data_IF_397561155718
#
_entry.id   IF_397561155718
#
_cell.length_a   1.000
_cell.length_b   1.000
_cell.length_c   1.000
_cell.angle_alpha   90.00
_cell.angle_beta   90.00
_cell.angle_gamma   90.00
#
_symmetry.space_group_name_H-M   'P 1'
#
loop_
_entity.id
_entity.type
_entity.pdbx_description
1 polymer ?
#
# COMPACT_ATOMS: atom_id res chain seq x y z
N UNK A 1 7.99 25.70 -16.62
CA UNK A 1 7.23 25.83 -15.18
C UNK A 1 7.98 25.39 -13.85
N UNK A 2 8.49 26.42 -13.33
CA UNK A 2 8.84 26.79 -12.01
C UNK A 2 8.63 26.13 -10.63
N UNK A 3 8.74 25.27 -10.14
CA UNK A 3 8.35 24.57 -9.23
C UNK A 3 8.88 24.88 -7.97
N UNK A 4 8.83 25.24 -6.89
CA UNK A 4 10.10 25.65 -5.76
C UNK A 4 9.28 24.94 -4.27
N UNK A 5 9.87 24.26 -3.60
CA UNK A 5 9.64 23.60 -2.19
C UNK A 5 10.22 24.02 -1.39
N UNK A 6 9.44 24.65 -0.43
CA UNK A 6 10.38 25.07 0.56
C UNK A 6 9.86 24.07 2.21
N UNK A 7 11.42 23.55 2.53
CA UNK A 7 11.13 22.38 3.70
C UNK A 7 11.94 23.01 4.43
N UNK A 8 11.42 22.26 5.92
CA UNK A 8 12.47 21.86 6.60
C UNK A 8 13.54 20.81 6.46
N UNK A 9 14.86 20.44 7.30
CA UNK A 9 15.43 19.09 7.37
C UNK A 9 14.38 18.20 7.40
N UNK A 10 14.82 16.67 6.67
CA UNK A 10 14.15 15.65 6.99
C UNK A 10 12.63 15.81 7.15
N UNK A 11 11.96 16.67 6.33
CA UNK A 11 10.58 16.26 6.05
C UNK A 11 10.09 14.97 5.35
N UNK A 12 9.16 14.36 6.20
CA UNK A 12 8.51 12.98 5.41
C UNK A 12 7.68 13.36 4.61
N UNK A 13 7.16 14.71 4.41
CA UNK A 13 6.14 14.70 3.49
C UNK A 13 6.25 15.28 2.41
N UNK A 14 7.39 15.96 1.60
CA UNK A 14 8.45 16.42 0.59
C UNK A 14 8.16 15.04 -0.43
N UNK A 15 8.90 14.22 -0.19
CA UNK A 15 8.75 12.99 -1.04
C UNK A 15 7.20 12.37 -1.46
N UNK A 16 6.59 12.67 -0.80
CA UNK A 16 4.85 12.90 -0.74
C UNK A 16 4.48 14.09 -1.48
N UNK A 17 4.84 14.96 -1.52
CA UNK A 17 4.52 16.26 -2.82
C UNK A 17 4.85 15.92 -3.94
N UNK A 18 6.41 15.56 -4.08
CA UNK A 18 7.12 15.48 -5.33
C UNK A 18 6.22 14.41 -6.10
N UNK A 19 5.76 13.13 -5.83
CA UNK A 19 5.57 12.55 -6.58
C UNK A 19 3.79 11.98 -6.83
N UNK A 20 3.47 13.54 -5.74
CA UNK A 20 1.61 13.94 -6.09
C UNK A 20 1.97 15.00 -7.28
N UNK A 21 3.30 16.02 -7.47
CA UNK A 21 3.56 17.06 -8.81
C UNK A 21 3.70 15.88 -9.66
N UNK A 22 4.45 14.57 -9.90
CA UNK A 22 4.93 13.84 -10.80
C UNK A 22 3.63 13.32 -11.79
N UNK A 23 2.50 12.97 -10.68
CA UNK A 23 1.44 12.63 -10.90
C UNK A 23 0.31 13.46 -11.90
N UNK A 24 0.72 14.52 -11.19
CA UNK A 24 -0.48 15.66 -11.77
C UNK A 24 0.12 16.17 -12.90
N UNK A 25 1.49 15.93 -13.47
CA UNK A 25 2.04 16.44 -14.61
C UNK A 25 2.36 14.88 -16.02
N UNK A 26 1.98 14.05 -15.50
CA UNK A 26 1.95 12.67 -16.24
C UNK A 26 0.70 12.65 -17.15
N UNK A 27 1.25 12.90 -18.45
CA UNK A 27 0.93 13.00 -19.79
C UNK A 27 0.93 14.29 -20.06
N UNK A 28 1.38 15.27 -19.89
CA UNK A 28 1.03 16.62 -20.42
C UNK A 28 2.44 16.78 -20.97
N UNK A 29 2.23 17.98 -21.74
CA UNK A 29 3.42 18.46 -22.61
C UNK A 29 3.93 19.56 -21.87
N UNK A 30 4.34 19.65 -20.50
CA UNK A 30 4.74 20.70 -19.68
C UNK A 30 5.91 20.00 -19.12
N UNK A 31 7.25 21.42 -19.27
CA UNK A 31 8.35 20.95 -18.46
C UNK A 31 8.19 21.52 -17.33
N UNK A 32 8.95 20.86 -16.02
CA UNK A 32 8.70 21.10 -14.64
C UNK A 32 10.15 21.16 -13.88
N UNK A 33 10.35 22.15 -13.68
CA UNK A 33 11.76 22.38 -12.83
C UNK A 33 11.49 22.79 -11.06
N UNK A 34 11.80 21.37 -10.36
CA UNK A 34 11.87 21.86 -9.28
C UNK A 34 13.02 21.48 -8.67
N UNK A 35 12.75 22.86 -7.36
CA UNK A 35 14.10 23.17 -6.77
C UNK A 35 14.06 22.99 -5.38
N UNK A 36 14.74 23.11 -4.28
CA UNK A 36 14.17 22.61 -2.99
C UNK A 36 14.90 23.65 -2.09
N UNK A 37 14.66 24.31 -1.10
CA UNK A 37 14.97 25.17 -0.52
C UNK A 37 14.95 24.90 1.07
N UNK A 38 15.85 24.58 2.16
CA UNK A 38 15.61 24.05 3.32
C UNK A 38 15.92 25.22 3.97
N UNK A 39 15.08 25.53 5.07
CA UNK A 39 15.30 25.78 6.27
C UNK A 39 15.10 25.30 7.50
N UNK A 40 15.96 25.74 8.28
CA UNK A 40 16.13 25.17 10.10
C UNK A 40 15.94 26.31 10.80
N UNK A 41 15.68 27.44 10.53
CA UNK A 41 15.18 28.28 11.53
C UNK A 41 13.70 29.15 10.49
N UNK A 42 13.17 29.80 12.05
CA UNK A 42 12.10 30.53 12.21
C UNK A 42 12.24 32.11 10.95
N UNK A 43 12.94 32.56 11.17
CA UNK A 43 13.16 33.87 10.54
C UNK A 43 13.44 33.66 9.00
N UNK A 44 14.15 32.91 8.36
CA UNK A 44 14.13 32.12 6.89
C UNK A 44 12.78 31.68 6.75
N UNK A 45 12.08 30.85 7.28
CA UNK A 45 10.90 30.54 7.03
C UNK A 45 10.26 31.49 6.79
N UNK A 46 10.13 32.56 7.70
CA UNK A 46 9.40 34.05 7.64
C UNK A 46 9.62 34.66 6.35
N UNK A 47 10.54 35.00 6.08
CA UNK A 47 11.44 36.06 4.87
C UNK A 47 11.06 35.13 3.74
N UNK A 48 10.83 33.95 3.43
CA UNK A 48 10.88 33.09 2.58
C UNK A 48 9.29 32.64 2.34
N UNK A 49 8.41 33.02 3.12
CA UNK A 49 6.81 32.86 3.50
C UNK A 49 6.69 31.75 3.48
N UNK A 50 7.19 30.66 4.27
CA UNK A 50 6.96 29.55 4.13
C UNK A 50 6.39 28.94 5.12
N UNK A 51 4.49 29.24 5.05
CA UNK A 51 3.29 28.56 6.26
C UNK A 51 3.91 27.42 6.82
N UNK A 52 4.45 26.41 6.63
CA UNK A 52 4.68 24.93 7.16
C UNK A 52 5.62 24.28 6.19
N UNK A 53 6.36 23.22 6.31
CA UNK A 53 7.05 21.82 5.40
C UNK A 53 5.87 21.17 4.73
N UNK A 54 5.91 20.62 3.79
CA UNK A 54 6.34 21.04 2.89
C UNK A 54 5.39 22.74 2.29
N UNK A 55 6.05 23.65 1.92
CA UNK A 55 5.29 24.38 1.29
C UNK A 55 5.91 24.84 -0.58
N UNK A 56 4.38 24.31 -1.56
CA UNK A 56 4.56 24.63 -2.96
C UNK A 56 5.24 26.13 -3.35
N UNK A 57 6.05 26.04 -3.90
CA UNK A 57 5.69 27.65 -4.42
C UNK A 57 5.36 27.59 -6.06
N UNK A 58 4.76 28.10 -6.88
CA UNK A 58 4.72 27.65 -8.07
C UNK A 58 4.97 29.39 -9.04
N UNK A 59 5.74 29.25 -9.29
CA UNK A 59 6.65 30.58 -10.20
C UNK A 59 6.30 31.63 -9.08
N UNK A 60 6.96 31.50 -7.83
CA UNK A 60 7.35 32.24 -6.90
C UNK A 60 5.88 32.57 -6.07
N UNK A 61 4.59 32.24 -5.93
CA UNK A 61 3.19 32.14 -5.68
C UNK A 61 2.79 31.00 -4.90
N UNK A 62 2.23 31.04 -3.83
CA UNK A 62 1.35 29.66 -3.04
C UNK A 62 0.13 29.38 -3.38
N UNK A 63 -0.03 28.32 -4.34
CA UNK A 63 -1.24 28.22 -4.30
C UNK A 63 -2.66 27.71 -3.51
N UNK A 64 -2.34 27.33 -2.31
CA UNK A 64 -2.86 26.85 -1.30
C UNK A 64 -2.66 27.66 -0.12
N UNK A 65 -2.21 28.96 0.10
CA UNK A 65 -2.20 30.12 1.28
C UNK A 65 -3.51 30.16 1.76
N UNK A 66 -3.68 30.17 2.72
CA UNK A 66 -5.15 30.31 3.44
C UNK A 66 -4.86 31.65 4.18
N UNK A 67 -5.67 32.18 4.74
CA UNK A 67 -5.69 34.10 4.75
C UNK A 67 -5.29 34.46 5.93
N UNK A 68 -4.66 33.08 6.91
CA UNK A 68 -4.99 33.12 8.65
C UNK A 68 -3.50 32.44 8.77
N UNK A 69 -2.60 32.05 7.52
CA UNK A 69 -1.65 30.91 7.96
C UNK A 69 0.26 32.02 7.74
N UNK A 70 0.39 31.66 9.08
CA UNK A 70 1.60 32.07 10.00
C UNK A 70 2.66 31.46 9.00
N UNK A 71 4.09 32.32 8.77
CA UNK A 71 4.99 31.36 8.30
C UNK A 71 5.68 30.36 9.87
N UNK A 72 6.17 29.27 9.41
CA UNK A 72 6.80 28.42 10.39
C UNK A 72 7.42 27.41 9.86
N UNK A 73 8.38 26.52 10.85
CA UNK A 73 8.95 25.78 10.80
C UNK A 73 8.34 24.16 11.33
N UNK A 74 7.41 24.74 11.06
CA UNK A 74 6.19 23.01 11.55
C UNK A 74 5.86 22.18 10.51
N UNK A 75 5.06 21.05 10.47
CA UNK A 75 4.44 20.83 9.23
C UNK A 75 3.38 21.30 8.44
N UNK A 76 3.26 21.60 7.38
CA UNK A 76 2.32 21.98 6.42
C UNK A 76 1.08 21.16 6.63
N UNK A 77 -0.16 21.49 6.80
CA UNK A 77 -1.46 20.54 6.46
C UNK A 77 -2.14 20.91 5.60
N UNK A 78 -2.80 20.06 4.33
CA UNK A 78 -3.11 20.66 3.26
C UNK A 78 -4.75 19.68 3.17
N UNK A 79 -5.78 20.83 3.35
CA UNK A 79 -7.10 20.14 2.98
C UNK A 79 -7.51 20.04 1.95
N UNK A 80 -8.00 18.49 1.95
CA UNK A 80 -8.87 18.12 0.38
C UNK A 80 -10.49 18.15 0.61
N UNK A 81 -11.03 18.67 -0.98
CA UNK A 81 -12.16 18.60 -0.92
C UNK A 81 -12.86 17.98 -0.28
N UNK A 82 -12.57 16.70 0.02
CA UNK A 82 -13.39 15.58 0.63
C UNK A 82 -13.39 15.74 2.38
N UNK A 83 -13.00 16.76 2.59
CA UNK A 83 -12.21 16.90 4.12
C UNK A 83 -11.40 16.17 5.11
N UNK A 84 -10.35 15.46 4.39
CA UNK A 84 -9.05 14.57 4.37
C UNK A 84 -8.22 16.32 4.78
N UNK A 85 -7.43 15.55 5.48
CA UNK A 85 -5.75 16.64 6.24
C UNK A 85 -4.76 15.68 5.98
N UNK A 86 -3.86 16.42 4.93
CA UNK A 86 -2.67 15.08 4.75
C UNK A 86 -1.63 16.77 4.70
N UNK A 87 -0.09 15.43 4.51
CA UNK A 87 0.95 16.56 4.49
C UNK A 87 0.98 17.46 2.96
N UNK A 88 0.59 17.15 2.08
CA UNK A 88 0.46 17.94 0.83
C UNK A 88 -0.59 17.59 0.32
N UNK A 89 -0.61 18.76 -1.03
CA UNK A 89 -1.86 18.61 -1.63
C UNK A 89 -2.36 17.69 -2.60
N UNK A 90 -3.61 17.52 -2.54
CA UNK A 90 -4.29 16.16 -3.31
C UNK A 90 -3.32 16.52 -4.94
N UNK A 91 -3.65 15.45 -6.02
CA UNK A 91 -2.89 15.39 -7.00
C UNK A 91 -4.25 16.57 -7.97
N UNK A 92 -5.89 16.03 -7.55
CA UNK A 92 -6.64 17.16 -7.80
C UNK A 92 -6.55 18.36 -7.72
N UNK A 93 -6.35 18.83 -6.70
CA UNK A 93 -5.74 20.19 -6.32
C UNK A 93 -4.27 20.83 -7.43
N UNK A 94 -3.14 20.08 -7.13
CA UNK A 94 -2.25 20.20 -8.07
C UNK A 94 -2.85 20.51 -9.56
N UNK A 95 -3.22 19.17 -10.19
CA UNK A 95 -3.93 19.85 -11.42
C UNK A 95 -4.73 21.68 -11.90
N UNK A 96 -5.27 21.64 -10.42
CA UNK A 96 -6.33 22.63 -10.59
C UNK A 96 -5.43 23.73 -10.67
N UNK A 97 -4.46 23.80 -9.39
CA UNK A 97 -2.91 25.17 -9.42
C UNK A 97 -2.47 24.97 -10.95
N UNK A 98 -1.77 24.17 -11.17
CA UNK A 98 -0.93 23.92 -12.83
C UNK A 98 -1.99 24.61 -13.86
N UNK A 99 -3.26 24.47 -14.00
CA UNK A 99 -4.46 24.96 -14.60
C UNK A 99 -4.38 23.87 -15.92
N UNK A 100 -4.62 22.52 -15.33
CA UNK A 100 -4.12 21.34 -15.66
C UNK A 100 -6.01 20.51 -15.90
N UNK A 101 -6.73 20.17 -17.18
CA UNK A 101 -7.68 19.61 -17.16
C UNK A 101 -7.91 18.49 -16.18
N UNK A 102 -8.87 18.35 -15.63
CA UNK A 102 -9.33 16.95 -15.12
C UNK A 102 -9.09 15.16 -15.80
N UNK A 103 -8.75 14.74 -15.56
CA UNK A 103 -8.76 13.28 -16.50
C UNK A 103 -9.87 13.09 -17.12
N UNK A 104 -10.11 13.52 -18.30
CA UNK A 104 -10.95 12.91 -19.17
C UNK A 104 -10.83 11.38 -20.28
N UNK A 105 -10.67 10.30 -18.94
CA UNK A 105 -10.93 8.70 -19.73
C UNK A 105 -11.92 8.13 -18.70
N UNK A 106 -12.97 8.66 -19.15
CA UNK A 106 -14.06 7.27 -18.81
C UNK A 106 -15.30 7.86 -20.15
N UNK A 107 -15.34 7.09 -21.25
CA UNK A 107 -15.93 6.82 -22.47
C UNK A 107 -16.65 5.64 -21.74
N UNK A 108 -17.94 6.00 -22.22
CA UNK A 108 -19.08 5.20 -22.05
C UNK A 108 -19.73 4.07 -22.89
N UNK A 109 -19.84 2.85 -22.11
CA UNK A 109 -20.89 1.56 -22.50
C UNK A 109 -21.75 1.54 -21.14
N UNK A 110 -23.08 2.11 -22.04
CA UNK A 110 -24.31 1.81 -21.50
C UNK A 110 -24.92 0.50 -20.49
N UNK A 111 -24.89 1.03 -19.63
CA UNK A 111 -25.83 -0.11 -18.43
C UNK A 111 -25.94 0.41 -17.48
N UNK A 112 -27.52 0.34 -17.50
CA UNK A 112 -28.36 0.49 -15.57
C UNK A 112 -27.85 1.41 -14.97
N UNK A 113 -28.79 2.54 -15.00
CA UNK A 113 -28.72 3.80 -13.21
C UNK A 113 -28.76 2.89 -12.42
N UNK A 114 -27.46 2.62 -11.37
CA UNK A 114 -27.17 2.56 -10.29
C UNK A 114 -27.26 3.76 -9.78
N UNK A 115 -27.62 4.25 -8.70
CA UNK A 115 -27.52 5.65 -7.85
C UNK A 115 -26.16 6.07 -7.30
N UNK A 116 -25.27 6.51 -8.05
CA UNK A 116 -23.99 6.71 -7.23
C UNK A 116 -23.54 7.97 -5.67
N UNK A 117 -24.65 8.21 -5.30
CA UNK A 117 -25.20 9.13 -4.37
C UNK A 117 -26.08 8.00 -2.83
N UNK A 118 -25.87 6.82 -3.05
CA UNK A 118 -25.94 6.16 -1.55
C UNK A 118 -24.99 6.09 -0.75
N UNK A 119 -24.88 6.68 0.40
CA UNK A 119 -24.07 5.77 1.07
C UNK A 119 -23.59 4.17 1.24
N UNK A 120 -22.50 4.31 1.04
CA UNK A 120 -21.78 3.07 1.66
C UNK A 120 -23.08 2.12 2.27
N UNK A 121 -23.69 1.19 1.79
CA UNK A 121 -24.26 0.46 2.40
C UNK A 121 -24.12 -0.43 3.84
N UNK A 122 -24.08 0.02 4.93
CA UNK A 122 -23.98 -0.34 6.44
C UNK A 122 -23.42 -2.05 6.40
N UNK A 123 -23.37 -2.87 5.54
CA UNK A 123 -23.40 -3.82 5.39
C UNK A 123 -22.24 -4.63 4.59
N UNK A 124 -21.40 -3.75 3.88
CA UNK A 124 -20.46 -4.38 3.63
C UNK A 124 -19.49 -4.60 4.37
N UNK A 125 -18.94 -6.09 4.72
CA UNK A 125 -17.75 -6.24 5.98
C UNK A 125 -16.79 -5.97 5.39
N UNK A 126 -16.01 -5.05 5.92
CA UNK A 126 -13.99 -4.71 5.57
C UNK A 126 -13.52 -5.96 5.36
N UNK A 127 -13.89 -7.12 5.52
CA UNK A 127 -12.99 -8.53 5.24
C UNK A 127 -13.75 -8.45 3.54
N UNK A 128 -15.47 -8.48 3.87
CA UNK A 128 -15.33 -9.22 2.05
C UNK A 128 -15.03 -7.74 1.53
N UNK A 129 -14.68 -6.68 1.38
CA UNK A 129 -13.85 -5.37 0.63
C UNK A 129 -12.67 -5.43 0.60
N UNK A 130 -11.92 -6.03 1.38
CA UNK A 130 -10.59 -6.56 1.45
C UNK A 130 -10.44 -7.71 0.30
N UNK A 131 -10.89 -8.93 0.87
CA UNK A 131 -10.96 -10.24 -0.02
C UNK A 131 -11.04 -9.50 -1.66
N UNK A 132 -12.09 -9.01 -2.06
CA UNK A 132 -12.58 -8.74 -3.50
C UNK A 132 -11.78 -7.98 -4.23
N UNK A 133 -10.97 -6.55 -3.49
CA UNK A 133 -9.73 -5.91 -4.00
C UNK A 133 -8.74 -6.46 -3.78
N UNK A 134 -8.26 -7.70 -2.99
CA UNK A 134 -7.04 -8.15 -3.50
C UNK A 134 -7.22 -9.18 -4.33
N UNK A 135 -8.58 -10.01 -4.38
CA UNK A 135 -8.90 -11.23 -5.58
C UNK A 135 -9.31 -10.29 -6.86
N UNK A 136 -8.87 -8.90 -6.84
CA UNK A 136 -9.29 -8.22 -8.29
C UNK A 136 -7.86 -7.93 -8.94
N UNK A 137 -6.13 -7.95 -7.96
CA UNK A 137 -5.11 -8.27 -8.46
C UNK A 137 -4.64 -9.70 -9.09
N UNK A 138 -5.26 -10.03 -9.96
CA UNK A 138 -4.45 -11.31 -10.43
C UNK A 138 -3.81 -11.45 -11.71
N UNK A 139 -3.07 -12.15 -12.31
CA UNK A 139 -2.31 -12.22 -13.51
C UNK A 139 -3.46 -12.55 -15.12
N UNK A 140 -3.06 -11.35 -15.58
CA UNK A 140 -4.65 -11.63 -16.62
C UNK A 140 -4.39 -13.04 -17.89
N UNK A 141 -3.06 -13.20 -18.15
CA UNK A 141 -2.72 -13.99 -18.60
C UNK A 141 -2.11 -15.10 -18.38
N UNK A 142 -1.66 -16.12 -19.72
CA UNK A 142 -1.00 -17.26 -18.76
C UNK A 142 0.71 -17.21 -18.79
N UNK A 143 0.93 -16.31 -19.27
CA UNK A 143 2.70 -15.57 -19.35
C UNK A 143 2.68 -15.26 -18.08
N UNK A 144 1.83 -14.11 -17.87
CA UNK A 144 2.06 -13.30 -16.69
C UNK A 144 1.67 -14.58 -14.82
N UNK A 145 1.01 -15.51 -15.02
CA UNK A 145 0.33 -16.02 -14.32
C UNK A 145 1.69 -17.12 -14.30
N UNK A 146 2.48 -17.56 -15.80
CA UNK A 146 3.65 -18.78 -15.39
C UNK A 146 4.48 -17.69 -13.87
N UNK A 147 4.72 -16.63 -14.79
CA UNK A 147 5.92 -15.39 -14.15
C UNK A 147 5.54 -15.68 -12.96
N UNK A 148 4.47 -15.01 -12.24
CA UNK A 148 3.86 -14.89 -10.54
C UNK A 148 3.87 -16.54 -10.01
N UNK A 149 3.22 -17.62 -11.14
CA UNK A 149 3.52 -18.91 -9.74
C UNK A 149 5.46 -19.51 -9.64
N UNK A 150 6.30 -18.75 -11.05
CA UNK A 150 7.52 -18.83 -10.88
C UNK A 150 7.96 -18.07 -9.42
N UNK A 151 7.81 -16.85 -9.24
CA UNK A 151 7.94 -15.97 -8.45
C UNK A 151 7.48 -16.63 -6.76
N UNK A 152 6.30 -17.21 -7.07
CA UNK A 152 5.85 -17.76 -5.44
C UNK A 152 6.52 -18.55 -4.93
N UNK A 153 6.91 -19.93 -6.10
CA UNK A 153 7.09 -20.96 -5.45
C UNK A 153 8.89 -20.71 -4.99
N UNK A 154 9.35 -19.92 -5.64
CA UNK A 154 10.77 -19.35 -5.53
C UNK A 154 10.79 -18.72 -3.93
N UNK A 155 9.89 -17.68 -3.55
CA UNK A 155 9.87 -17.43 -2.82
C UNK A 155 9.49 -18.66 -1.39
N UNK A 156 8.57 -19.00 -1.58
CA UNK A 156 8.05 -20.44 -0.54
C UNK A 156 9.60 -21.37 -0.33
N UNK A 157 9.82 -21.60 -1.33
CA UNK A 157 11.26 -23.04 -1.30
C UNK A 157 12.54 -22.24 -0.45
N UNK A 158 12.99 -20.64 -1.22
CA UNK A 158 14.42 -20.64 -1.11
C UNK A 158 14.41 -19.24 -0.26
N UNK A 159 12.96 -18.21 -0.46
CA UNK A 159 12.98 -16.91 0.78
C UNK A 159 13.54 -15.86 0.23
N UNK A 160 12.86 -15.89 -1.45
CA UNK A 160 12.77 -14.63 -2.18
C UNK A 160 12.84 -14.70 -3.49
N UNK A 161 13.08 -13.89 -4.31
CA UNK A 161 12.77 -13.68 -6.21
C UNK A 161 13.60 -14.34 -6.86
N UNK A 162 13.36 -15.74 -8.13
CA UNK A 162 14.25 -16.35 -8.42
C UNK A 162 14.91 -15.59 -9.31
N UNK A 163 16.19 -16.22 -9.62
CA UNK A 163 16.67 -15.03 -10.42
C UNK A 163 16.51 -14.36 -12.02
N UNK A 164 16.48 -13.67 -12.27
CA UNK A 164 16.32 -13.12 -14.08
C UNK A 164 15.88 -14.07 -15.07
N UNK A 165 17.49 -14.77 -14.88
CA UNK A 165 17.72 -15.69 -16.21
C UNK A 165 16.60 -17.35 -16.02
N UNK A 166 16.43 -17.42 -14.63
CA UNK A 166 15.01 -18.16 -14.26
C UNK A 166 13.67 -17.87 -15.11
N UNK A 167 13.12 -16.48 -14.51
CA UNK A 167 12.36 -15.62 -15.25
C UNK A 167 12.40 -15.60 -16.68
N UNK A 168 13.53 -15.36 -17.39
CA UNK A 168 13.76 -15.52 -18.48
C UNK A 168 13.51 -16.41 -19.47
N UNK A 169 13.70 -17.46 -19.08
CA UNK A 169 14.04 -18.85 -19.43
C UNK A 169 12.26 -19.35 -19.23
N UNK A 170 11.11 -18.74 -18.35
CA UNK A 170 9.86 -19.06 -18.55
C UNK A 170 9.28 -18.36 -19.34
N UNK A 171 9.34 -16.59 -19.61
CA UNK A 171 9.11 -15.49 -20.26
C UNK A 171 9.20 -15.89 -21.46
N UNK A 172 10.34 -16.71 -22.07
CA UNK A 172 10.39 -17.35 -23.57
C UNK A 172 9.50 -18.17 -24.27
N UNK A 173 9.16 -19.04 -23.08
CA UNK A 173 8.01 -19.56 -23.76
C UNK A 173 6.40 -19.55 -24.49
N UNK A 174 6.94 -18.09 -23.96
CA UNK A 174 5.75 -16.99 -24.42
C UNK A 174 5.65 -16.18 -25.49
N UNK A 175 6.88 -16.22 -26.20
CA UNK A 175 7.49 -15.41 -26.68
C UNK A 175 7.92 -13.94 -26.17
N UNK A 176 8.08 -13.86 -25.18
CA UNK A 176 8.00 -12.82 -24.06
C UNK A 176 8.93 -12.58 -23.18
N UNK A 177 9.43 -11.14 -22.44
CA UNK A 177 10.53 -11.16 -21.56
C UNK A 177 10.13 -10.89 -20.11
N UNK A 178 11.04 -11.37 -19.51
CA UNK A 178 10.08 -11.29 -18.17
C UNK A 178 10.29 -10.03 -17.14
N UNK A 179 11.28 -8.81 -17.52
CA UNK A 179 10.81 -7.93 -17.16
C UNK A 179 9.88 -6.99 -18.03
N UNK A 180 9.25 -7.38 -19.23
CA UNK A 180 7.73 -7.02 -19.75
C UNK A 180 6.60 -7.72 -18.82
N UNK A 181 6.88 -8.72 -18.43
CA UNK A 181 6.04 -9.35 -17.93
C UNK A 181 5.98 -8.87 -16.19
N UNK A 182 6.68 -8.91 -15.53
CA UNK A 182 6.71 -8.10 -14.10
C UNK A 182 6.18 -6.69 -14.18
N UNK A 183 6.86 -6.23 -15.63
CA UNK A 183 6.10 -4.62 -15.12
C UNK A 183 4.24 -4.48 -15.30
N UNK A 184 4.18 -5.39 -16.03
CA UNK A 184 2.91 -6.12 -16.01
C UNK A 184 2.13 -6.45 -15.14
N UNK A 185 2.39 -7.21 -14.57
CA UNK A 185 2.10 -7.49 -12.89
C UNK A 185 2.10 -6.50 -12.02
N UNK A 186 3.07 -5.88 -12.27
CA UNK A 186 3.48 -4.47 -11.01
C UNK A 186 2.30 -3.26 -11.69
N UNK A 187 2.30 -3.31 -12.23
CA UNK A 187 1.39 -2.37 -12.84
C UNK A 187 -1.06 -2.95 -12.47
N UNK A 188 -1.00 -4.18 -12.51
CA UNK A 188 -1.89 -4.78 -12.23
C UNK A 188 -2.33 -5.13 -10.95
N UNK A 189 -0.72 -4.08 -10.02
CA UNK A 189 -0.87 -4.71 -8.80
C UNK A 189 -0.89 -6.17 -8.38
N UNK A 190 -0.46 -6.93 -8.78
CA UNK A 190 -0.10 -8.22 -8.75
C UNK A 190 1.58 -8.69 -7.58
N UNK A 191 2.44 -8.21 -7.96
CA UNK A 191 3.47 -7.63 -7.71
C UNK A 191 3.94 -6.13 -7.58
N UNK A 192 5.20 -6.07 -6.27
CA UNK A 192 5.76 -4.58 -6.46
C UNK A 192 6.87 -4.78 -7.33
N UNK A 193 7.69 -3.63 -7.78
CA UNK A 193 9.09 -3.48 -7.91
C UNK A 193 9.76 -2.38 -7.71
N UNK A 194 10.87 -2.38 -7.04
CA UNK A 194 11.67 -1.79 -6.47
C UNK A 194 12.40 -0.48 -7.60
N UNK A 195 12.71 0.91 -7.29
CA UNK A 195 13.21 1.26 -8.37
C UNK A 195 14.21 0.92 -9.11
N UNK A 196 14.48 -0.15 -9.11
CA UNK A 196 15.40 -1.19 -9.88
C UNK A 196 14.93 -1.58 -11.07
N UNK A 197 13.80 -2.19 -11.09
CA UNK A 197 13.04 -2.89 -11.55
C UNK A 197 13.23 -4.12 -11.11
N UNK A 198 13.42 -4.70 -10.15
CA UNK A 198 13.46 -5.85 -9.29
C UNK A 198 12.19 -6.01 -8.07
N UNK A 199 11.85 -7.67 -7.73
CA UNK A 199 10.90 -7.97 -7.21
C UNK A 199 10.90 -7.40 -6.07
N UNK A 200 10.22 -6.08 -5.33
CA UNK A 200 9.78 -6.08 -3.75
C UNK A 200 9.01 -6.57 -3.27
N UNK A 201 8.20 -7.24 -3.39
CA UNK A 201 7.28 -8.09 -3.34
C UNK A 201 6.12 -8.71 -4.22
N UNK A 202 5.18 -9.59 -3.69
CA UNK A 202 4.62 -10.68 -4.68
C UNK A 202 3.22 -11.04 -3.62
N UNK A 203 2.57 -10.53 -3.27
CA UNK A 203 1.69 -11.06 -2.33
C UNK A 203 1.74 -12.43 -2.24
N UNK A 204 1.41 -13.51 -1.10
CA UNK A 204 1.56 -13.04 0.31
C UNK A 204 2.86 -12.32 1.13
N UNK A 205 4.26 -12.36 -0.20
CA UNK A 205 5.35 -12.52 0.06
C UNK A 205 6.13 -10.92 0.12
N UNK A 206 7.20 -10.25 1.14
CA UNK A 206 8.06 -9.55 0.49
C UNK A 206 9.20 -9.87 0.76
N UNK A 207 10.68 -8.81 0.08
CA UNK A 207 11.86 -9.16 0.10
C UNK A 207 12.49 -8.63 1.22
N UNK A 208 11.80 -7.77 1.90
CA UNK A 208 12.12 -6.60 3.48
C UNK A 208 11.80 -7.19 4.69
N UNK A 209 12.47 -7.34 4.89
CA UNK A 209 12.13 -7.81 6.47
C UNK A 209 11.10 -6.78 7.16
N UNK A 210 10.01 -7.61 7.88
CA UNK A 210 8.69 -7.12 8.61
C UNK A 210 8.32 -7.29 9.85
N UNK A 211 7.89 -6.82 10.51
CA UNK A 211 7.32 -7.66 11.48
C UNK A 211 6.61 -8.99 11.52
N UNK A 212 6.37 -9.15 10.69
CA UNK A 212 5.44 -10.80 9.98
C UNK A 212 6.55 -11.23 9.78
N UNK A 213 7.25 -12.51 10.39
CA UNK A 213 8.21 -13.78 9.62
C UNK A 213 7.59 -14.71 9.44
N UNK A 214 7.39 -15.38 8.80
CA UNK A 214 6.72 -16.85 8.63
C UNK A 214 7.76 -17.73 8.41
N UNK A 215 8.00 -18.91 9.17
CA UNK A 215 8.44 -20.31 8.66
C UNK A 215 7.79 -20.86 7.84
N UNK A 216 8.04 -21.80 6.52
CA UNK A 216 6.87 -22.27 6.23
C UNK A 216 7.88 -23.58 6.75
N UNK A 217 7.08 -24.95 6.64
CA UNK A 217 7.21 -26.31 7.21
C UNK A 217 8.21 -26.98 5.78
N UNK A 218 9.51 -27.61 5.75
CA UNK A 218 9.83 -27.78 5.03
C UNK A 218 10.52 -26.75 3.73
N UNK A 219 10.37 -25.65 4.07
CA UNK A 219 10.77 -24.43 3.49
C UNK A 219 11.43 -23.27 4.18
N UNK A 220 11.71 -22.40 3.34
CA UNK A 220 12.14 -21.11 3.67
C UNK A 220 11.60 -20.14 4.82
N UNK A 221 12.41 -19.48 5.63
CA UNK A 221 11.65 -18.17 6.13
C UNK A 221 11.76 -17.04 5.02
N UNK A 222 10.70 -16.13 5.52
CA UNK A 222 9.94 -15.53 4.19
C UNK A 222 9.14 -14.06 5.32
N UNK A 223 9.08 -13.32 4.66
CA UNK A 223 8.41 -12.18 5.33
C UNK A 223 7.13 -11.82 4.86
N UNK A 224 5.97 -11.23 5.13
CA UNK A 224 4.64 -10.86 4.78
C UNK A 224 4.43 -9.88 5.31
N UNK A 225 4.21 -8.80 4.26
CA UNK A 225 3.61 -7.31 5.03
C UNK A 225 2.47 -6.90 5.90
N UNK A 226 1.55 -8.04 5.90
CA UNK A 226 0.54 -7.92 6.93
C UNK A 226 0.36 -8.84 7.77
N UNK A 227 -0.91 -9.03 8.35
CA UNK A 227 -1.17 -10.14 9.12
C UNK A 227 -1.75 -11.42 7.95
N UNK A 228 -2.89 -10.62 7.44
CA UNK A 228 -3.90 -11.32 6.64
C UNK A 228 -2.87 -12.29 5.63
N UNK A 229 -2.00 -11.35 4.95
CA UNK A 229 -1.26 -11.98 4.07
C UNK A 229 0.08 -13.32 4.56
N UNK A 230 0.07 -13.29 6.22
CA UNK A 230 0.56 -14.25 6.83
C UNK A 230 0.07 -15.28 6.56
N UNK A 231 -1.09 -15.20 7.29
CA UNK A 231 -1.99 -15.98 7.73
C UNK A 231 -2.48 -16.86 6.07
N UNK A 232 -2.50 -16.20 5.15
CA UNK A 232 -3.17 -16.95 4.13
C UNK A 232 -2.26 -17.88 3.23
N UNK A 233 -0.70 -17.80 3.87
CA UNK A 233 0.20 -18.53 3.02
C UNK A 233 0.41 -19.98 3.01
N UNK A 234 -0.59 -20.53 4.40
CA UNK A 234 -0.50 -22.23 4.75
C UNK A 234 -1.29 -22.43 3.55
N UNK A 235 -2.56 -22.32 3.47
CA UNK A 235 -3.51 -22.57 2.27
C UNK A 235 -3.02 -22.35 0.85
N UNK A 236 -2.47 -21.33 0.43
CA UNK A 236 -1.98 -20.99 -0.50
C UNK A 236 -0.64 -22.25 -1.04
N UNK A 237 -0.32 -22.47 -0.26
CA UNK A 237 0.83 -23.57 -0.24
C UNK A 237 0.19 -24.91 -0.03
N UNK A 238 -1.21 -25.16 -0.32
CA UNK A 238 -1.52 -26.56 0.13
C UNK A 238 -2.14 -26.93 1.39
N UNK A 239 -2.37 -26.06 2.62
CA UNK A 239 -2.33 -26.86 3.90
C UNK A 239 -0.81 -27.14 4.40
N UNK A 240 0.43 -26.40 3.93
CA UNK A 240 1.74 -26.67 4.47
C UNK A 240 1.36 -26.07 5.92
N UNK A 241 2.36 -26.79 6.79
CA UNK A 241 1.91 -26.25 8.60
C UNK A 241 3.27 -24.55 8.59
N UNK A 242 2.44 -23.69 8.58
CA UNK A 242 3.46 -22.16 8.72
C UNK A 242 3.68 -22.02 10.46
N UNK A 243 4.53 -21.15 10.74
CA UNK A 243 5.01 -20.63 12.12
C UNK A 243 4.93 -19.18 11.90
N UNK A 244 4.39 -18.25 12.49
CA UNK A 244 4.16 -16.88 12.18
C UNK A 244 5.07 -16.62 13.48
N UNK A 245 5.55 -15.60 13.34
CA UNK A 245 6.63 -14.93 14.56
C UNK A 245 6.53 -13.45 14.06
N UNK A 246 5.69 -12.79 15.10
CA UNK A 246 5.02 -11.24 15.03
C UNK A 246 5.42 -10.55 16.58
N UNK A 247 4.93 -9.47 16.28
CA UNK A 247 4.37 -8.18 17.59
C UNK A 247 3.30 -7.71 17.76
N UNK A 248 2.29 -7.40 18.55
CA UNK A 248 1.70 -6.88 18.59
C UNK A 248 2.27 -5.02 18.19
N UNK A 249 0.81 -4.29 17.52
CA UNK A 249 1.40 -3.49 17.18
C UNK A 249 1.49 -2.05 17.73
N UNK A 250 0.57 -2.27 19.11
CA UNK A 250 0.99 -0.92 20.01
C UNK A 250 1.80 -1.10 20.88
N UNK A 251 2.17 -2.21 21.25
CA UNK A 251 3.20 -2.84 22.90
C UNK A 251 4.30 -3.16 21.71
N UNK A 252 4.53 -4.25 20.39
CA UNK A 252 5.58 -4.75 20.52
C UNK A 252 6.00 -6.28 21.57
N UNK A 253 4.85 -6.67 22.31
CA UNK A 253 4.98 -7.78 22.90
C UNK A 253 5.06 -8.79 21.81
N UNK A 254 5.53 -9.84 22.11
CA UNK A 254 5.34 -11.12 20.71
C UNK A 254 4.20 -11.72 20.47
N UNK A 255 3.78 -12.23 19.50
CA UNK A 255 2.84 -13.32 19.01
C UNK A 255 3.14 -13.94 18.41
N UNK A 256 3.00 -15.35 18.87
CA UNK A 256 3.29 -16.43 17.58
C UNK A 256 2.12 -17.05 17.17
N UNK A 257 2.21 -17.22 15.69
CA UNK A 257 0.45 -18.43 15.10
C UNK A 257 1.43 -19.40 14.24
N UNK A 258 0.92 -20.45 15.34
CA UNK A 258 1.21 -21.68 13.76
C UNK A 258 -0.03 -21.56 13.04
N UNK A 259 -0.34 -21.74 11.71
CA UNK A 259 -1.32 -22.26 10.54
C UNK A 259 -1.19 -23.16 10.14
N UNK A 260 -2.60 -23.90 9.72
CA UNK A 260 -2.79 -25.13 8.59
C UNK A 260 -3.90 -24.94 7.73
N UNK A 261 -3.59 -24.54 6.60
CA UNK A 261 -4.35 -24.73 5.91
C UNK A 261 -5.35 -23.12 6.15
N UNK A 262 -6.85 -23.55 6.83
CA UNK A 262 -7.72 -22.37 7.03
C UNK A 262 -7.87 -22.08 8.95
N UNK A 263 -6.87 -23.30 9.44
CA UNK A 263 -6.94 -23.35 10.91
C UNK A 263 -5.64 -22.64 11.18
N UNK A 264 -5.71 -21.44 12.54
CA UNK A 264 -4.55 -21.10 13.11
C UNK A 264 -4.77 -21.30 15.24
N UNK A 265 -3.55 -21.14 15.40
CA UNK A 265 -3.72 -20.83 17.30
C UNK A 265 -2.65 -20.12 16.87
N UNK A 266 -2.87 -19.12 17.88
CA UNK A 266 -2.00 -18.07 18.78
C UNK A 266 -1.54 -18.44 20.46
N UNK A 267 -0.42 -18.04 20.68
CA UNK A 267 0.27 -17.41 21.73
C UNK A 267 1.12 -16.14 21.71
N UNK A 268 0.13 -15.10 22.43
CA UNK A 268 -1.07 -15.58 23.20
C UNK A 268 -2.43 -16.30 22.82
N UNK A 269 -2.80 -17.07 22.88
CA UNK A 269 -4.55 -17.29 23.17
C UNK A 269 -5.27 -16.31 22.30
N UNK A 270 -5.61 -15.19 22.73
CA UNK A 270 -6.34 -14.05 23.15
C UNK A 270 -6.08 -13.84 21.85
N UNK A 271 -5.12 -13.99 20.96
CA UNK A 271 -4.97 -12.62 19.74
C UNK A 271 -6.03 -12.67 18.63
N UNK A 272 -6.20 -11.36 18.24
CA UNK A 272 -6.79 -10.78 17.09
C UNK A 272 -6.17 -10.04 16.13
N UNK A 273 -6.57 -9.69 15.34
CA UNK A 273 -6.28 -8.94 14.02
C UNK A 273 -7.24 -7.42 13.79
N UNK A 274 -6.54 -6.46 13.44
CA UNK A 274 -7.27 -5.55 13.05
C UNK A 274 -7.38 -5.36 11.30
N UNK A 275 -8.60 -4.86 10.71
CA UNK A 275 -8.16 -4.56 9.79
C UNK A 275 -8.84 -3.43 9.14
N UNK A 276 -7.88 -2.52 8.71
CA UNK A 276 -7.97 -1.64 8.14
C UNK A 276 -9.43 -1.72 6.68
N UNK A 277 -10.29 -0.66 7.06
CA UNK A 277 -10.99 -0.40 5.39
C UNK A 277 -10.82 0.44 4.90
N UNK A 278 -9.44 1.65 5.21
CA UNK A 278 -9.13 3.01 4.34
C UNK A 278 -8.37 1.57 3.13
N UNK A 279 -8.91 0.36 2.22
CA UNK A 279 -8.48 0.43 1.10
C UNK A 279 -8.58 1.71 -0.31
N UNK A 280 -7.57 2.52 0.10
CA UNK A 280 -7.76 3.70 -0.38
C UNK A 280 -7.54 3.62 -2.11
N UNK A 281 -7.91 4.23 -3.15
CA UNK A 281 -7.28 3.63 -4.30
C UNK A 281 -5.77 3.82 -4.64
N UNK A 282 -4.81 2.71 -4.63
CA UNK A 282 -4.07 2.40 -5.05
C UNK A 282 -3.03 1.03 -5.10
N UNK A 283 -2.20 0.84 -4.80
CA UNK A 283 -1.67 -0.56 -5.04
C UNK A 283 -1.01 -1.09 -3.39
N UNK A 284 -1.74 -2.10 -3.43
CA UNK A 284 -2.00 -2.69 -2.20
C UNK A 284 -0.90 -2.97 -0.71
N UNK A 285 0.31 -2.86 -0.99
CA UNK A 285 1.52 -2.49 -0.32
C UNK A 285 1.73 -1.13 -0.14
N UNK A 286 1.00 -0.20 -0.60
CA UNK A 286 1.23 1.74 -0.30
C UNK A 286 -0.18 1.94 0.48
N UNK A 287 -1.31 0.99 0.51
CA UNK A 287 -2.39 1.72 0.86
C UNK A 287 -3.30 0.85 1.89
N UNK A 288 -2.89 -0.20 2.10
CA UNK A 288 -3.60 -0.65 3.25
C UNK A 288 -2.87 -2.10 3.91
N UNK A 289 -1.43 -2.70 3.77
CA UNK A 289 -0.67 -3.17 4.76
C UNK A 289 -0.81 -2.69 6.01
N UNK A 290 0.09 -1.46 6.24
CA UNK A 290 0.45 -0.99 7.13
C UNK A 290 -0.42 -0.88 8.65
N UNK A 291 -1.82 -1.22 8.49
CA UNK A 291 -3.33 -1.11 8.66
C UNK A 291 -3.69 -2.62 8.75
N UNK A 292 -3.07 -3.72 8.59
CA UNK A 292 -3.59 -4.89 8.96
C UNK A 292 -2.70 -5.42 9.99
N UNK A 293 -3.06 -5.37 10.80
CA UNK A 293 -2.01 -5.79 12.18
C UNK A 293 -2.35 -6.68 13.07
N UNK A 294 -1.73 -7.99 14.25
CA UNK A 294 -1.51 -8.53 15.03
C UNK A 294 -1.55 -7.55 16.23
N UNK A 295 -2.55 -8.19 17.20
CA UNK A 295 -3.04 -7.51 18.92
C UNK A 295 -2.89 -8.80 19.46
N UNK A 296 -2.03 -8.87 20.53
CA UNK A 296 -1.98 -9.63 21.94
C UNK A 296 -3.57 -10.23 22.19
N UNK A 297 -4.25 -9.27 22.25
CA UNK A 297 -5.94 -8.91 22.60
C UNK A 297 -6.50 -7.87 22.02
N UNK A 298 -8.09 -8.47 21.84
CA UNK A 298 -8.77 -7.35 21.29
C UNK A 298 -9.10 -6.05 22.00
N UNK A 299 -9.20 -6.09 23.57
CA UNK A 299 -8.82 -4.34 24.16
C UNK A 299 -7.39 -3.70 23.69
N UNK A 300 -6.35 -3.96 23.33
CA UNK A 300 -5.20 -3.33 22.57
C UNK A 300 -5.98 -3.52 20.72
N UNK A 301 -6.00 -3.81 20.31
CA UNK A 301 -6.63 -3.67 18.83
C UNK A 301 -7.44 -2.45 19.26
N UNK A 302 -8.71 -2.81 19.73
CA UNK A 302 -9.28 -1.26 20.17
C UNK A 302 -8.98 -0.44 20.54
N UNK A 303 -8.03 -0.33 21.68
CA UNK A 303 -7.35 0.80 22.23
C UNK A 303 -6.64 1.51 20.94
N UNK A 304 -5.59 0.76 19.86
CA UNK A 304 -4.90 1.13 18.87
C UNK A 304 -6.18 1.98 18.24
N UNK A 305 -7.39 1.19 17.58
CA UNK A 305 -8.02 2.01 17.13
C UNK A 305 -8.80 3.44 17.14
N UNK A 306 -8.80 3.42 18.48
CA UNK A 306 -9.23 4.70 19.28
C UNK A 306 -8.21 5.43 19.03
N UNK A 307 -7.17 5.14 19.15
CA UNK A 307 -5.78 6.18 18.99
C UNK A 307 -5.28 6.56 17.96
N UNK A 308 -6.00 5.88 16.61
CA UNK A 308 -6.04 6.14 15.17
C UNK A 308 -7.36 6.39 14.14
N UNK A 309 -7.63 7.20 14.83
CA UNK A 309 -9.38 7.16 14.33
C UNK A 309 -9.40 7.78 12.97
N UNK A 310 -8.58 8.10 12.10
CA UNK A 310 -8.83 8.22 10.74
C UNK A 310 -8.07 6.94 10.06
N UNK A 311 -8.06 5.74 10.93
CA UNK A 311 -7.64 4.17 9.75
C UNK A 311 -9.24 3.70 10.62
N UNK A 312 -9.98 4.21 9.35
CA UNK A 312 -11.39 2.81 9.56
C UNK A 312 -11.17 1.68 9.21
N UNK A 313 -11.97 0.63 10.21
CA UNK A 313 -11.88 -0.72 10.12
C UNK A 313 -12.48 -1.42 11.29
N UNK A 314 -11.97 -3.11 11.77
CA UNK A 314 -12.65 -3.87 11.94
C UNK A 314 -11.78 -4.53 13.28
N UNK A 315 -12.12 -4.81 14.31
CA UNK A 315 -11.33 -5.97 14.94
C UNK A 315 -11.99 -7.20 15.28
N UNK A 316 -11.51 -8.43 14.30
CA UNK A 316 -11.56 -9.75 14.08
C UNK A 316 -11.03 -10.97 14.91
N UNK A 317 -12.02 -11.74 14.87
CA UNK A 317 -11.20 -12.87 15.47
C UNK A 317 -10.12 -13.51 14.81
N UNK A 318 -9.18 -14.26 15.42
CA UNK A 318 -7.54 -15.08 14.41
C UNK A 318 -8.58 -15.87 13.52
N UNK A 319 -9.51 -16.73 14.16
CA UNK A 319 -10.18 -17.79 13.06
C UNK A 319 -10.47 -17.05 11.98
N UNK A 320 -11.61 -15.73 11.65
CA UNK A 320 -12.15 -14.19 10.50
C UNK A 320 -11.02 -14.32 9.88
N UNK A 321 -9.97 -14.03 10.15
CA UNK A 321 -8.62 -13.57 9.83
C UNK A 321 -8.03 -14.13 9.05
N UNK A 322 -8.33 -15.65 9.21
CA UNK A 322 -7.27 -16.66 8.85
C UNK A 322 -8.27 -17.19 7.39
N UNK A 323 -8.98 -17.38 7.96
CA UNK A 323 -10.31 -17.65 6.57
C UNK A 323 -10.20 -16.79 5.39
N UNK A 324 -9.98 -15.32 5.79
CA UNK A 324 -9.87 -14.22 4.83
C UNK A 324 -8.70 -14.66 4.14
N UNK A 325 -7.58 -14.24 5.00
CA UNK A 325 -6.31 -14.84 3.83
C UNK A 325 -6.48 -15.98 3.02
N UNK A 326 -7.10 -16.85 3.38
CA UNK A 326 -6.91 -18.52 2.64
C UNK A 326 -8.20 -18.15 1.47
N UNK A 327 -8.81 -17.14 1.97
CA UNK A 327 -10.11 -16.81 0.54
C UNK A 327 -9.10 -16.11 -0.80
N UNK A 328 -8.12 -15.11 0.03
CA UNK A 328 -7.78 -14.40 -0.82
C UNK A 328 -6.52 -15.00 -2.04
N UNK A 329 -5.69 -16.06 -1.08
CA UNK A 329 -4.38 -16.82 -1.45
C UNK A 329 -4.76 -17.87 -2.20
N UNK A 330 -5.56 -18.86 -1.25
CA UNK A 330 -5.63 -19.95 -0.91
C UNK A 330 -6.00 -21.09 -2.98
N UNK A 331 -6.76 -20.21 -3.78
CA UNK A 331 -6.63 -20.53 -5.66
C UNK A 331 -5.15 -20.00 -6.26
N UNK A 332 -4.90 -19.21 -5.64
CA UNK A 332 -2.92 -18.63 -6.63
C UNK A 332 -2.09 -19.91 -7.15
N UNK A 333 -1.86 -20.78 -6.56
CA UNK A 333 -0.80 -21.99 -7.11
C UNK A 333 -1.84 -22.77 -7.54
N UNK A 334 -2.98 -23.05 -7.34
CA UNK A 334 -3.96 -24.26 -7.58
C UNK A 334 -4.59 -24.12 -8.77
N UNK A 335 -4.75 -22.72 -9.74
CA UNK A 335 -5.31 -22.43 -10.63
C UNK A 335 -4.61 -22.05 -11.88
#
# INVERSE_FOLDING_TARGET
>A
MKLEILQVPECPNVVLLERRIAEAVAGEQIEVTITHRVFDDQAGATEAGMTGSPTLLLDGQDPFAEPDSVPSVSCRLYRSDDGGIDGAPSVAALRAALNLAPDSTSAEVSAGRVDCCAPATEDESPIAALAAWRGAAQPADPAEKAIHHAVLRAFATRGGPPPIAELDAVAAEFDSSAQQLLEQLHTSDVIRLDASGWIESVYPFCTTPTPHSVQIADGARVYAMCAIDALGMSAMLGGVDVVIDSADASTGEQITVTVRGEVATADPATTVVFIGAQSAKGPSADTCCDYLNFFTDRPAAEGWATANPHIGGVVVDLADATRCGAAIFGPLLNT
#
